data_IF_100018585628
#
_entry.id   IF_100018585628
#
_cell.length_a   1.000
_cell.length_b   1.000
_cell.length_c   1.000
_cell.angle_alpha   90.00
_cell.angle_beta   90.00
_cell.angle_gamma   90.00
#
_symmetry.space_group_name_H-M   'P 1'
#
loop_
_entity.id
_entity.type
_entity.pdbx_description
1 polymer ?
#
# COMPACT_ATOMS: atom_id res chain seq x y z
N UNK A 1 -14.91 15.33 7.51
CA UNK A 1 -13.93 15.35 6.50
C UNK A 1 -15.22 14.78 5.54
N UNK A 2 -15.79 13.72 5.86
CA UNK A 2 -16.78 12.94 4.60
C UNK A 2 -17.93 14.29 4.16
N UNK A 3 -18.67 15.43 5.05
CA UNK A 3 -19.00 16.03 4.71
C UNK A 3 -18.59 17.57 3.35
N UNK A 4 -17.04 17.49 4.25
CA UNK A 4 -16.22 18.26 3.18
C UNK A 4 -15.93 17.61 2.08
N UNK A 5 -15.71 16.65 1.58
CA UNK A 5 -15.65 15.88 0.41
C UNK A 5 -16.69 15.82 -0.49
N UNK A 6 -17.85 15.97 0.17
CA UNK A 6 -19.09 16.17 -0.52
C UNK A 6 -19.41 17.59 -1.36
N UNK A 7 -18.23 18.11 -1.03
CA UNK A 7 -18.36 19.96 -1.66
C UNK A 7 -16.94 19.81 -2.05
N UNK A 8 -17.93 20.29 -3.84
CA UNK A 8 -17.47 20.55 -5.07
C UNK A 8 -16.16 21.90 -4.71
N UNK A 9 -16.75 22.55 -4.00
CA UNK A 9 -15.64 24.13 -3.86
C UNK A 9 -14.09 23.47 -2.91
N UNK A 10 -14.73 22.41 -2.12
CA UNK A 10 -13.27 22.01 -0.99
C UNK A 10 -12.45 21.17 -1.81
N UNK A 11 -13.26 20.03 -2.39
CA UNK A 11 -12.56 18.75 -3.38
C UNK A 11 -11.76 19.55 -4.61
N UNK A 12 -12.52 20.60 -4.36
CA UNK A 12 -11.28 21.36 -6.12
C UNK A 12 -10.40 22.24 -5.29
N UNK A 13 -10.32 22.69 -4.56
CA UNK A 13 -9.01 23.58 -3.20
C UNK A 13 -8.10 22.11 -2.76
N UNK A 14 -8.72 21.18 -2.22
CA UNK A 14 -7.58 20.25 -2.02
C UNK A 14 -7.10 19.59 -3.24
N UNK A 15 -7.52 19.43 -4.31
CA UNK A 15 -6.79 18.92 -5.64
C UNK A 15 -5.98 19.78 -6.01
N UNK A 16 -5.79 21.22 -5.70
CA UNK A 16 -5.23 22.42 -6.16
C UNK A 16 -4.01 21.85 -5.52
N UNK A 17 -4.10 21.29 -3.55
CA UNK A 17 -3.23 21.59 -2.72
C UNK A 17 -2.65 20.07 -3.23
N UNK A 18 -3.36 19.38 -3.41
CA UNK A 18 -2.53 17.64 -3.78
C UNK A 18 -1.90 18.29 -5.05
N UNK A 19 -2.42 18.80 -6.34
CA UNK A 19 -1.35 18.74 -7.20
C UNK A 19 0.16 19.98 -7.28
N UNK A 20 0.25 20.54 -5.85
CA UNK A 20 1.60 21.47 -5.61
C UNK A 20 2.23 20.82 -4.59
N UNK A 21 1.60 19.85 -3.44
CA UNK A 21 2.12 18.90 -2.35
C UNK A 21 2.26 17.06 -2.88
N UNK A 22 1.75 16.63 -2.95
CA UNK A 22 1.54 15.46 -3.12
C UNK A 22 1.87 14.69 -4.67
N UNK A 23 1.30 15.25 -5.61
CA UNK A 23 1.44 14.54 -6.95
C UNK A 23 2.70 14.16 -7.27
N UNK A 24 3.72 14.65 -6.75
CA UNK A 24 5.25 14.19 -7.33
C UNK A 24 5.73 13.13 -6.94
N UNK A 25 4.79 12.18 -5.67
CA UNK A 25 4.80 10.98 -5.01
C UNK A 25 4.18 10.13 -5.80
N UNK A 26 2.49 10.33 -5.34
CA UNK A 26 1.49 9.74 -6.05
C UNK A 26 0.99 9.96 -6.97
N UNK A 27 1.36 10.45 -8.20
CA UNK A 27 1.33 11.09 -9.49
C UNK A 27 0.04 11.94 -9.34
N UNK A 28 -0.15 12.43 -10.77
CA UNK A 28 -1.32 13.43 -10.99
C UNK A 28 -2.31 13.18 -10.51
N UNK A 29 -2.60 12.22 -11.24
CA UNK A 29 -4.06 10.86 -11.35
C UNK A 29 -4.27 10.20 -10.02
N UNK A 30 -3.22 10.57 -8.87
CA UNK A 30 -3.29 10.06 -7.33
C UNK A 30 -3.67 8.45 -7.70
N UNK A 31 -3.24 7.34 -9.15
CA UNK A 31 -2.89 6.24 -8.90
C UNK A 31 -1.34 6.09 -8.15
N UNK A 32 -0.42 6.57 -7.83
CA UNK A 32 0.72 6.28 -7.20
C UNK A 32 1.67 6.20 -8.04
N UNK A 33 2.73 5.23 -8.10
CA UNK A 33 3.63 4.91 -8.52
C UNK A 33 4.67 3.91 -8.32
N UNK A 34 6.06 3.43 -8.56
CA UNK A 34 6.66 2.84 -7.88
C UNK A 34 7.34 2.99 -6.59
N UNK A 35 6.78 2.32 -5.40
CA UNK A 35 6.90 2.59 -3.97
C UNK A 35 6.13 3.70 -3.68
N UNK A 36 5.08 4.02 -4.08
CA UNK A 36 4.27 4.84 -3.74
C UNK A 36 2.67 4.09 -3.70
N UNK A 37 1.98 4.68 -2.79
CA UNK A 37 0.20 3.78 -2.86
C UNK A 37 -0.77 4.82 -4.01
N UNK A 38 -1.24 3.72 -4.96
CA UNK A 38 -2.41 4.44 -5.41
C UNK A 38 -3.54 4.59 -4.03
N UNK A 39 -4.28 5.94 -4.16
CA UNK A 39 -5.14 6.81 -3.56
C UNK A 39 -6.44 6.80 -4.22
N UNK A 40 -6.74 6.13 -5.07
CA UNK A 40 -7.74 6.00 -5.81
C UNK A 40 -8.61 4.74 -5.82
N UNK A 41 -7.96 3.61 -5.10
CA UNK A 41 -8.42 2.33 -4.97
C UNK A 41 -8.79 2.09 -3.53
N UNK A 42 -9.63 0.55 -3.16
CA UNK A 42 -9.66 0.40 -2.07
C UNK A 42 -8.33 -0.46 -1.10
N UNK A 43 -7.30 -0.73 -1.32
CA UNK A 43 -6.18 -0.99 -0.99
C UNK A 43 -5.19 0.19 0.11
N UNK A 44 -6.11 -0.11 0.90
CA UNK A 44 -5.70 1.32 2.18
C UNK A 44 -4.89 0.44 3.56
N UNK A 45 -3.09 0.59 3.16
CA UNK A 45 -1.79 0.62 4.07
C UNK A 45 -2.37 0.64 5.27
N UNK A 46 -2.67 1.78 5.24
CA UNK A 46 -2.81 2.27 6.97
C UNK A 46 -3.76 2.29 7.48
N UNK A 47 -5.40 1.97 6.42
CA UNK A 47 -6.52 2.52 6.92
C UNK A 47 -7.24 3.52 5.92
N UNK A 48 -8.47 3.31 5.84
CA UNK A 48 -8.67 4.37 4.59
C UNK A 48 -9.99 5.20 4.60
N UNK A 49 -10.14 4.88 6.63
CA UNK A 49 -11.06 6.03 7.03
C UNK A 49 -10.56 7.60 7.10
N UNK A 50 -11.72 8.43 6.71
CA UNK A 50 -11.43 9.80 7.08
C UNK A 50 -10.28 10.51 8.20
N UNK A 51 -10.20 10.16 9.45
CA UNK A 51 -9.84 10.43 10.76
C UNK A 51 -7.90 9.77 10.39
N UNK A 52 -8.32 8.40 9.82
CA UNK A 52 -6.80 7.92 9.60
C UNK A 52 -5.97 8.37 8.29
N UNK A 53 -6.65 9.06 7.21
CA UNK A 53 -6.10 9.63 6.20
C UNK A 53 -5.48 10.69 6.46
N UNK A 54 -6.64 11.85 7.39
CA UNK A 54 -5.92 12.83 8.08
C UNK A 54 -4.50 12.77 8.50
N UNK A 55 -4.65 11.36 9.65
CA UNK A 55 -3.40 11.48 10.71
C UNK A 55 -2.27 11.26 9.87
N UNK A 56 -2.46 10.00 8.94
CA UNK A 56 -1.36 9.92 7.51
C UNK A 56 -0.91 11.16 6.94
N UNK A 57 -1.85 12.24 6.43
CA UNK A 57 -1.07 13.43 5.80
C UNK A 57 -0.43 14.11 7.10
N UNK A 58 -1.28 14.40 8.72
CA UNK A 58 -0.43 15.04 9.55
C UNK A 58 0.71 14.65 9.68
N UNK A 59 0.64 13.89 10.20
CA UNK A 59 1.81 13.06 11.29
C UNK A 59 2.91 12.41 10.52
N UNK A 60 2.65 11.87 9.14
CA UNK A 60 3.51 11.02 8.09
C UNK A 60 3.08 9.31 8.35
N UNK A 61 4.02 8.85 7.58
CA UNK A 61 4.29 7.68 7.84
C UNK A 61 5.39 6.11 8.02
N UNK A 62 5.69 5.82 8.38
CA UNK A 62 7.05 5.32 8.32
C UNK A 62 6.76 3.76 8.58
N UNK A 63 7.02 2.63 7.26
CA UNK A 63 6.56 1.26 7.46
C UNK A 63 8.21 0.59 7.33
N UNK A 64 8.36 -0.38 7.58
CA UNK A 64 9.57 -1.48 7.04
C UNK A 64 9.21 -2.80 7.27
N UNK A 65 9.61 -3.17 5.81
CA UNK A 65 9.88 -5.14 5.91
C UNK A 65 10.65 -5.38 5.72
N UNK A 66 11.66 -6.42 7.00
CA UNK A 66 12.81 -6.60 6.68
C UNK A 66 13.25 -7.29 5.64
N UNK A 67 14.48 -7.31 5.12
CA UNK A 67 14.96 -8.18 4.65
C UNK A 67 15.10 -9.77 5.00
N UNK A 68 14.49 -10.73 4.21
CA UNK A 68 14.19 -12.04 4.84
C UNK A 68 15.63 -12.78 3.84
N UNK A 69 16.23 -12.74 3.04
CA UNK A 69 16.93 -13.42 2.23
C UNK A 69 17.96 -14.05 2.97
N UNK A 70 18.61 -13.52 3.48
CA UNK A 70 19.93 -14.35 4.71
C UNK A 70 19.30 -15.31 5.43
N UNK A 71 18.08 -14.92 5.93
CA UNK A 71 17.76 -15.57 7.59
C UNK A 71 16.65 -17.21 6.95
N UNK A 72 16.04 -16.85 5.04
CA UNK A 72 15.02 -17.87 4.76
C UNK A 72 16.10 -18.38 3.54
N UNK A 73 16.74 -17.94 2.93
CA UNK A 73 17.57 -18.24 2.06
C UNK A 73 16.94 -18.36 0.63
N UNK A 74 17.65 -18.70 -0.73
CA UNK A 74 17.40 -18.10 -1.77
C UNK A 74 16.01 -19.16 -1.96
N UNK A 75 16.38 -20.48 -1.75
CA UNK A 75 15.02 -21.30 -1.70
C UNK A 75 13.31 -20.83 -0.91
N UNK A 76 13.92 -20.30 0.18
CA UNK A 76 12.85 -20.08 1.04
C UNK A 76 12.29 -18.76 0.48
N UNK A 77 13.26 -17.71 0.20
CA UNK A 77 12.52 -16.15 -0.55
C UNK A 77 11.51 -17.17 -2.45
N UNK A 78 12.08 -18.17 -3.03
CA UNK A 78 11.56 -18.59 -3.76
C UNK A 78 10.14 -19.18 -3.68
N UNK A 79 10.39 -19.83 -2.81
CA UNK A 79 9.17 -20.57 -2.51
C UNK A 79 8.05 -20.00 -1.88
N UNK A 80 8.51 -19.17 -0.72
CA UNK A 80 7.51 -17.85 -0.05
C UNK A 80 6.69 -17.11 -1.15
N UNK A 81 7.70 -16.43 -2.22
CA UNK A 81 7.22 -15.59 -2.94
C UNK A 81 5.95 -16.51 -4.04
N UNK A 82 6.39 -17.51 -4.30
CA UNK A 82 5.29 -18.79 -4.60
C UNK A 82 3.90 -18.54 -4.39
N UNK A 83 4.15 -18.73 -3.29
CA UNK A 83 2.75 -19.23 -2.05
C UNK A 83 2.29 -17.92 -2.25
N UNK A 84 2.94 -16.55 -2.00
CA UNK A 84 1.90 -15.66 -1.92
C UNK A 84 1.57 -15.41 -3.08
N UNK A 85 2.22 -15.41 -4.33
CA UNK A 85 1.62 -15.27 -5.44
C UNK A 85 0.10 -16.11 -5.77
N UNK A 86 0.78 -17.30 -5.63
CA UNK A 86 -0.87 -18.50 -5.77
C UNK A 86 -1.68 -18.62 -5.08
N UNK A 87 -1.39 -18.73 -3.85
CA UNK A 87 -2.29 -19.02 -2.63
C UNK A 87 -3.18 -17.51 -2.09
N UNK A 88 -2.47 -16.59 -2.14
CA UNK A 88 -3.01 -15.40 -1.63
C UNK A 88 -3.55 -14.60 -2.83
N UNK A 89 -3.09 -14.00 -3.69
CA UNK A 89 -2.79 -13.51 -4.74
C UNK A 89 -3.84 -14.35 -5.85
N UNK A 90 -3.66 -15.52 -5.82
CA UNK A 90 -4.47 -16.25 -7.05
C UNK A 90 -4.12 -16.48 -8.25
N UNK A 91 -2.79 -15.61 -8.57
CA UNK A 91 -2.25 -15.42 -9.64
C UNK A 91 -1.76 -16.91 -10.31
N UNK A 92 -1.21 -17.12 -11.21
CA UNK A 92 -0.13 -18.42 -11.49
C UNK A 92 1.23 -18.32 -11.87
N UNK A 93 1.83 -18.98 -11.43
CA UNK A 93 3.42 -19.24 -11.76
C UNK A 93 3.62 -18.91 -12.60
N UNK A 94 4.35 -18.29 -13.31
CA UNK A 94 5.52 -17.88 -14.82
C UNK A 94 5.72 -19.28 -15.46
N UNK A 95 5.48 -19.39 -16.06
CA UNK A 95 6.32 -20.94 -17.08
C UNK A 95 7.68 -21.06 -17.02
N UNK A 96 7.92 -22.16 -17.14
CA UNK A 96 9.12 -22.88 -16.41
C UNK A 96 9.53 -22.37 -14.56
N UNK A 97 9.00 -21.39 -14.30
CA UNK A 97 9.31 -21.52 -12.57
C UNK A 97 8.90 -22.32 -12.06
N UNK A 98 10.38 -22.83 -10.98
CA UNK A 98 10.10 -24.08 -9.68
C UNK A 98 9.81 -23.64 -8.66
N UNK A 99 8.74 -23.78 -7.89
CA UNK A 99 9.03 -23.51 -6.48
C UNK A 99 8.30 -24.67 -5.58
N UNK A 100 8.58 -24.96 -4.22
CA UNK A 100 8.00 -25.75 -3.64
C UNK A 100 6.43 -24.85 -2.93
N UNK A 101 5.48 -25.12 -3.03
CA UNK A 101 4.52 -24.10 -2.81
C UNK A 101 3.92 -24.49 -1.38
N UNK A 102 4.25 -25.69 -0.63
CA UNK A 102 3.77 -25.99 1.02
C UNK A 102 5.10 -25.54 1.81
N UNK A 103 6.26 -26.13 1.27
CA UNK A 103 7.41 -25.60 1.86
C UNK A 103 7.37 -23.42 2.05
N UNK A 104 6.88 -23.02 0.88
CA UNK A 104 6.51 -21.64 0.94
C UNK A 104 5.80 -20.95 2.44
N UNK A 105 4.86 -22.25 2.15
CA UNK A 105 3.38 -22.23 3.20
C UNK A 105 4.12 -21.89 5.06
N UNK A 106 4.85 -22.95 4.74
CA UNK A 106 5.68 -22.88 6.29
C UNK A 106 6.26 -21.86 6.50
N UNK A 107 7.04 -21.22 5.27
CA UNK A 107 7.97 -20.26 5.75
C UNK A 107 6.83 -18.70 6.33
N UNK A 108 5.89 -18.86 5.32
CA UNK A 108 4.80 -17.40 5.61
C UNK A 108 4.53 -17.82 6.92
N UNK A 109 3.80 -19.40 7.29
CA UNK A 109 3.65 -19.37 8.48
C UNK A 109 4.27 -19.04 9.71
N UNK A 110 5.69 -19.12 10.22
CA UNK A 110 6.82 -19.11 10.86
C UNK A 110 7.20 -17.22 10.53
N UNK A 111 7.58 -16.88 9.52
CA UNK A 111 8.64 -15.58 9.22
C UNK A 111 7.56 -14.54 9.04
N UNK A 112 6.03 -14.61 8.12
CA UNK A 112 5.53 -13.37 7.65
C UNK A 112 4.00 -13.41 8.09
N UNK A 113 3.56 -14.42 8.81
CA UNK A 113 1.92 -14.30 9.56
C UNK A 113 2.12 -13.32 10.25
N UNK A 114 3.34 -12.64 10.97
CA UNK A 114 3.28 -11.72 12.62
C UNK A 114 2.70 -10.41 12.10
N UNK A 115 3.37 -10.22 10.64
CA UNK A 115 2.66 -8.68 9.84
C UNK A 115 1.87 -8.66 9.03
N UNK A 116 1.57 -10.03 8.48
CA UNK A 116 0.36 -10.06 7.47
C UNK A 116 -0.58 -10.90 7.96
N UNK A 117 -0.60 -11.49 9.08
CA UNK A 117 -1.84 -12.45 9.38
C UNK A 117 -1.60 -13.44 8.26
N UNK A 118 -2.76 -14.51 8.77
CA UNK A 118 -2.31 -16.13 8.91
C UNK A 118 -3.18 -15.81 7.32
N UNK A 119 -3.83 -14.81 6.81
CA UNK A 119 -4.89 -15.04 5.58
C UNK A 119 -4.60 -14.10 4.74
N UNK A 120 -3.23 -13.48 5.07
CA UNK A 120 -2.01 -12.49 4.34
C UNK A 120 -3.04 -11.30 4.39
N UNK A 121 -4.22 -11.09 4.85
CA UNK A 121 -4.52 -9.40 5.08
C UNK A 121 -4.56 -8.17 5.11
N UNK A 122 -2.62 -8.45 6.10
CA UNK A 122 -2.08 -7.30 6.68
C UNK A 122 -2.58 -6.87 7.64
N UNK A 123 -2.17 -5.89 8.06
CA UNK A 123 -2.21 -5.25 9.75
C UNK A 123 -2.15 -4.01 9.12
N UNK A 124 -3.16 -3.13 9.32
CA UNK A 124 -2.62 -1.74 9.43
C UNK A 124 -2.52 -0.74 10.32
N UNK A 125 -2.26 -1.49 11.17
CA UNK A 125 -1.46 -0.46 12.41
C UNK A 125 -0.09 -0.59 12.42
N UNK A 126 0.94 -1.74 11.59
CA UNK A 126 1.65 -1.77 11.34
C UNK A 126 2.12 -1.27 9.34
N UNK A 127 0.97 -0.77 9.03
CA UNK A 127 1.16 -0.77 7.19
C UNK A 127 1.57 -1.89 6.87
N UNK A 128 1.29 -2.69 6.95
CA UNK A 128 2.03 -4.04 6.39
C UNK A 128 0.13 -4.10 5.51
N UNK A 129 0.68 -4.74 3.96
CA UNK A 129 -0.44 -4.69 3.02
C UNK A 129 -1.07 -5.84 3.40
N UNK A 130 -2.34 -5.83 2.56
CA UNK A 130 -3.08 -7.33 2.14
C UNK A 130 -2.44 -7.96 0.82
N UNK A 131 -2.07 -8.76 1.07
CA UNK A 131 -1.33 -9.84 0.30
C UNK A 131 -2.55 -10.70 -0.88
N UNK A 132 -3.76 -10.41 -0.65
CA UNK A 132 -4.48 -10.92 -1.37
C UNK A 132 -5.16 -10.06 -2.30
N UNK A 133 -4.31 -8.71 -2.92
CA UNK A 133 -4.86 -8.50 -3.77
C UNK A 133 -3.44 -7.55 -4.69
N UNK A 134 -3.84 -7.44 -5.92
CA UNK A 134 -2.59 -6.81 -6.61
C UNK A 134 -2.31 -5.05 -6.69
N UNK A 135 -3.22 -4.85 -5.99
CA UNK A 135 -3.44 -3.28 -5.93
C UNK A 135 -2.35 -2.93 -4.75
N UNK A 136 -2.50 -3.85 -3.83
CA UNK A 136 -1.42 -3.02 -2.30
C UNK A 136 0.42 -3.52 -3.01
N UNK A 137 0.60 -4.11 -3.69
CA UNK A 137 1.75 -4.19 -4.12
C UNK A 137 2.84 -3.34 -4.46
N UNK A 138 2.83 -2.25 -4.00
CA UNK A 138 3.64 -0.67 -4.50
C UNK A 138 5.06 -0.59 -5.24
N UNK A 139 5.57 -1.83 -4.89
CA UNK A 139 7.23 -2.29 -5.26
C UNK A 139 6.29 -3.38 -6.65
N UNK A 140 5.57 -3.70 -7.12
CA UNK A 140 4.64 -4.39 -7.66
C UNK A 140 4.93 -5.84 -7.59
N UNK A 141 4.18 -6.73 -7.88
CA UNK A 141 3.51 -7.95 -8.01
C UNK A 141 4.07 -9.04 -9.10
N UNK A 142 4.99 -8.95 -9.40
CA UNK A 142 5.21 -9.82 -10.46
C UNK A 142 6.07 -11.20 -9.33
N UNK A 143 6.18 -12.32 -10.02
CA UNK A 143 7.22 -13.30 -8.98
C UNK A 143 8.34 -12.88 -8.81
N UNK A 144 9.37 -12.07 -9.62
CA UNK A 144 10.58 -11.79 -9.50
C UNK A 144 10.32 -10.37 -8.52
N UNK A 145 9.75 -9.83 -8.52
CA UNK A 145 9.26 -8.46 -7.49
C UNK A 145 8.95 -8.67 -6.26
N UNK A 146 8.32 -9.89 -6.40
CA UNK A 146 7.73 -10.47 -4.59
C UNK A 146 9.32 -10.57 -4.04
N UNK A 147 9.79 -12.04 -4.78
CA UNK A 147 11.18 -12.22 -4.70
C UNK A 147 11.77 -10.91 -3.66
N UNK A 148 12.07 -10.33 -4.79
CA UNK A 148 13.20 -8.65 -4.52
C UNK A 148 12.67 -7.99 -3.33
N UNK A 149 11.30 -8.04 -3.11
CA UNK A 149 10.40 -7.54 -2.08
C UNK A 149 11.32 -8.22 -0.51
N UNK A 150 11.18 -9.52 -0.51
CA UNK A 150 11.04 -10.44 0.41
C UNK A 150 13.01 -10.67 0.66
N UNK A 151 13.67 -10.32 -0.48
CA UNK A 151 15.12 -10.61 -0.57
C UNK A 151 15.55 -9.57 0.27
N UNK A 152 15.29 -8.23 -0.17
CA UNK A 152 16.12 -7.44 0.59
C UNK A 152 15.30 -6.49 1.17
N UNK A 153 13.97 -6.84 1.67
CA UNK A 153 13.34 -5.64 2.62
C UNK A 153 12.57 -4.79 1.54
N UNK A 154 11.53 -3.67 2.30
CA UNK A 154 11.47 -2.21 1.44
C UNK A 154 11.45 -1.79 2.81
N UNK A 155 11.53 -0.07 2.93
CA UNK A 155 11.34 1.48 3.61
C UNK A 155 10.28 2.17 2.87
N UNK A 156 9.61 2.53 3.08
CA UNK A 156 8.93 3.42 2.86
C UNK A 156 8.35 4.44 3.94
N UNK A 157 8.85 6.10 3.38
CA UNK A 157 8.51 6.98 4.17
C UNK A 157 7.99 8.15 3.83
N UNK A 158 6.44 8.62 4.33
CA UNK A 158 6.07 9.42 4.05
C UNK A 158 5.78 10.99 4.75
N UNK A 159 6.53 11.77 4.50
CA UNK A 159 7.21 12.70 5.29
C UNK A 159 5.40 13.58 6.35
N UNK A 160 5.72 13.84 7.71
CA UNK A 160 4.70 14.89 8.03
C UNK A 160 4.06 16.13 7.39
N UNK A 161 3.22 16.78 7.29
CA UNK A 161 2.66 17.62 6.33
C UNK A 161 2.32 18.61 7.40
N UNK A 162 1.63 18.46 8.80
CA UNK A 162 1.18 19.40 9.49
C UNK A 162 1.95 20.96 9.51
N UNK A 163 3.14 20.47 9.87
CA UNK A 163 4.23 22.12 10.45
C UNK A 163 4.47 22.73 8.72
N UNK A 164 4.26 22.11 7.52
CA UNK A 164 4.62 22.68 6.12
C UNK A 164 2.94 23.41 5.84
N UNK A 165 2.11 22.79 5.71
CA UNK A 165 0.41 23.30 5.80
C UNK A 165 -0.48 23.67 6.76
N UNK A 166 -0.08 23.70 7.66
CA UNK A 166 -1.28 23.75 8.70
C UNK A 166 -2.45 23.10 8.91
N UNK A 167 -3.42 22.70 9.78
CA UNK A 167 -4.54 21.58 9.86
C UNK A 167 -5.74 22.09 9.10
N UNK A 168 -5.87 23.29 8.36
CA UNK A 168 -7.19 23.28 7.27
C UNK A 168 -6.67 22.94 6.40
N UNK A 169 -5.61 23.13 5.70
CA UNK A 169 -4.90 22.55 4.49
C UNK A 169 -4.95 21.06 4.44
N UNK A 170 -4.49 20.49 5.42
CA UNK A 170 -4.30 19.01 5.55
C UNK A 170 -5.94 18.70 5.52
N UNK A 171 -6.64 18.92 6.49
CA UNK A 171 -8.39 18.95 6.58
C UNK A 171 -8.82 18.64 5.10
N UNK A 172 -8.58 20.16 4.41
CA UNK A 172 -9.09 19.50 3.10
C UNK A 172 -8.23 18.83 1.62
N UNK A 173 -6.88 18.42 1.84
CA UNK A 173 -6.71 17.49 1.92
C UNK A 173 -6.85 16.09 2.23
N UNK A 174 -6.90 15.87 2.72
CA UNK A 174 -7.86 14.56 3.55
C UNK A 174 -9.21 14.12 3.02
N UNK A 175 -10.24 15.61 2.95
CA UNK A 175 -11.40 15.12 2.25
C UNK A 175 -11.16 15.39 0.57
N UNK A 176 -10.06 15.77 0.16
CA UNK A 176 -9.81 15.40 -1.63
C UNK A 176 -9.63 13.85 -1.44
N UNK A 177 -8.64 13.22 -0.68
CA UNK A 177 -7.88 11.89 -0.81
C UNK A 177 -9.33 11.10 -0.50
N UNK A 178 -10.18 11.47 0.03
CA UNK A 178 -10.99 10.32 0.71
C UNK A 178 -11.70 10.84 -0.39
N UNK A 179 -12.30 11.47 -1.20
CA UNK A 179 -13.49 11.56 -2.10
C UNK A 179 -12.93 10.73 -3.47
N UNK A 180 -11.53 10.70 -3.34
CA UNK A 180 -10.86 10.10 -4.60
C UNK A 180 -11.52 8.12 -4.79
N UNK A 181 -11.60 7.47 -3.52
CA UNK A 181 -12.14 6.26 -3.24
C UNK A 181 -13.30 6.07 -3.33
N UNK A 182 -13.93 7.01 -2.50
CA UNK A 182 -14.90 7.29 -1.98
C UNK A 182 -15.83 7.77 -2.76
N UNK A 183 -15.87 8.50 -3.08
CA UNK A 183 -16.65 9.41 -4.07
C UNK A 183 -17.63 8.56 -5.25
N UNK A 184 -19.10 9.35 -5.29
CA UNK A 184 -19.43 8.79 -6.18
C UNK A 184 -19.17 8.63 -7.61
N UNK A 185 -18.17 7.21 -8.30
CA UNK A 185 -17.75 7.11 -9.52
C UNK A 185 -18.65 8.17 -10.13
N UNK A 186 -18.55 9.27 -10.61
CA UNK A 186 -19.82 9.74 -12.02
C UNK A 186 -19.31 9.11 -12.90
N UNK A 187 -20.56 8.61 -13.56
CA UNK A 187 -20.98 7.64 -14.57
C UNK A 187 -20.60 8.25 -15.88
N UNK A 188 -19.67 8.04 -16.46
CA UNK A 188 -19.23 8.73 -17.89
C UNK A 188 -19.80 7.73 -18.70
#
# INVERSE_FOLDING_TARGET
IEEVAKDPQAVKMGGRLFASNCSICHGSDAKGAYGFPNLTDADWRWGGEPETIKTTIMAGRHAAMPAWGEVIGEEGVKNVAAFVLTQMDGRKLPEGAKADIEAGKQVFATTCVACHGPEGKGTPAMGAPDLTHPGAFIYGSSFAQLQQTIRYGRQGVMPAQQEHLGNDKVHLLAAYVYSLSHGEKSAE
#
